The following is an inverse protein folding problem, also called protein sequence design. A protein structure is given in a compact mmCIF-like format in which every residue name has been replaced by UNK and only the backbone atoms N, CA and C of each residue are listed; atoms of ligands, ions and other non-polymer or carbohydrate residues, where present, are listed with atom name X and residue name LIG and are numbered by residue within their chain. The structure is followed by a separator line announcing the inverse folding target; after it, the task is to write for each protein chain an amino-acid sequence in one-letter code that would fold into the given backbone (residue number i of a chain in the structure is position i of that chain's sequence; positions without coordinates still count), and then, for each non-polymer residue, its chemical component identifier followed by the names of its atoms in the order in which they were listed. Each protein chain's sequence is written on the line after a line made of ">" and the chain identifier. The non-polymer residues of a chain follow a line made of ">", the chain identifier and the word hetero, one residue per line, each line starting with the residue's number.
data_IF_361989226480
#
_entry.id   IF_361989226480
#
_cell.length_a   1.000
_cell.length_b   1.000
_cell.length_c   1.000
_cell.angle_alpha   90.00
_cell.angle_beta   90.00
_cell.angle_gamma   90.00
#
_symmetry.space_group_name_H-M   'P 1'
#
loop_
_entity.id
_entity.type
_entity.pdbx_description
1 polymer ?
#
# COMPACT_ATOMS: atom_id res chain seq x y z
N UNK A 1 0.12 -5.17 -11.60
CA UNK A 1 -0.19 -3.60 -11.86
C UNK A 1 -1.27 -3.18 -10.99
N UNK A 2 -1.14 -1.50 -10.65
CA UNK A 2 -2.11 -1.13 -9.93
C UNK A 2 -3.23 -0.70 -10.92
N UNK A 3 -4.54 -1.15 -10.61
CA UNK A 3 -6.02 -0.97 -11.02
C UNK A 3 -6.27 0.27 -10.46
N UNK A 4 -6.43 1.15 -11.50
CA UNK A 4 -6.88 2.78 -11.19
C UNK A 4 -6.68 3.34 -10.15
N UNK A 5 -5.53 3.85 -10.28
CA UNK A 5 -4.44 4.25 -8.48
C UNK A 5 -5.65 5.32 -7.92
N UNK A 6 -5.11 4.84 -6.71
CA UNK A 6 -6.36 6.19 -6.05
C UNK A 6 -5.37 7.33 -5.60
N UNK A 7 -6.03 8.19 -6.36
CA UNK A 7 -6.22 10.13 -6.13
C UNK A 7 -6.74 10.47 -5.42
N UNK A 8 -6.11 11.45 -4.31
CA UNK A 8 -6.20 11.94 -3.54
C UNK A 8 -7.89 13.00 -3.93
N UNK A 9 -8.78 12.99 -3.53
CA UNK A 9 -10.46 13.90 -3.95
C UNK A 9 -9.87 15.21 -3.38
N UNK A 10 -9.75 16.15 -4.28
CA UNK A 10 -10.32 17.54 -3.80
C UNK A 10 -11.56 17.70 -3.07
N UNK A 11 -11.94 18.18 -1.90
CA UNK A 11 -12.87 18.71 -1.45
C UNK A 11 -13.52 19.55 -2.24
N UNK A 12 -14.71 19.07 -2.62
CA UNK A 12 -16.01 20.06 -3.00
C UNK A 12 -17.00 20.55 -1.64
N UNK A 13 -17.09 21.58 -2.19
CA UNK A 13 -18.29 22.39 -1.24
C UNK A 13 -19.56 21.61 -1.57
N UNK A 14 -20.66 21.55 -0.43
CA UNK A 14 -22.28 20.84 -0.51
C UNK A 14 -22.85 21.82 -2.18
N UNK A 15 -22.77 22.97 -1.53
CA UNK A 15 -23.62 23.91 -2.66
C UNK A 15 -23.21 23.06 -4.52
N UNK A 16 -21.49 23.54 -4.69
CA UNK A 16 -21.13 23.07 -5.95
C UNK A 16 -21.21 21.30 -6.12
N UNK A 17 -21.42 20.89 -5.28
CA UNK A 17 -22.20 18.96 -5.66
C UNK A 17 -22.92 19.28 -6.05
N UNK A 18 -24.51 19.59 -5.37
CA UNK A 18 -25.81 19.94 -5.79
C UNK A 18 -25.77 20.62 -7.04
N UNK A 19 -25.59 22.04 -7.24
CA UNK A 19 -26.14 22.95 -8.47
C UNK A 19 -24.81 23.06 -9.47
N UNK A 20 -24.25 22.11 -9.82
CA UNK A 20 -23.04 22.50 -11.12
C UNK A 20 -23.52 20.83 -11.68
N UNK A 21 -23.12 20.79 -12.97
CA UNK A 21 -23.39 19.54 -13.45
C UNK A 21 -22.14 18.80 -13.46
N UNK A 22 -20.94 19.55 -13.62
CA UNK A 22 -19.66 18.69 -12.60
C UNK A 22 -19.54 18.61 -11.47
N UNK A 23 -19.99 18.90 -10.53
CA UNK A 23 -20.39 18.35 -9.60
C UNK A 23 -21.01 17.36 -8.91
N UNK A 24 -22.34 17.04 -9.85
CA UNK A 24 -23.48 16.06 -9.96
C UNK A 24 -22.36 14.88 -10.77
N UNK A 25 -21.76 14.88 -11.43
CA UNK A 25 -20.68 13.91 -12.56
C UNK A 25 -19.85 13.05 -11.20
N UNK A 26 -19.38 14.11 -10.55
CA UNK A 26 -18.01 13.46 -9.59
C UNK A 26 -19.04 13.01 -8.34
N UNK A 27 -20.07 13.73 -8.01
CA UNK A 27 -20.75 12.78 -6.68
C UNK A 27 -21.28 11.53 -7.15
N UNK A 28 -21.88 11.25 -8.90
CA UNK A 28 -22.25 9.94 -9.25
C UNK A 28 -20.80 9.19 -9.48
N UNK A 29 -19.84 9.66 -9.74
CA UNK A 29 -18.35 8.68 -10.01
C UNK A 29 -18.12 8.26 -8.69
N UNK A 30 -17.66 9.34 -7.39
CA UNK A 30 -17.33 8.99 -5.88
C UNK A 30 -18.37 7.77 -5.62
N UNK A 31 -19.67 7.91 -5.69
CA UNK A 31 -20.60 6.69 -5.29
C UNK A 31 -20.63 5.47 -6.09
N UNK A 32 -20.14 5.75 -7.20
CA UNK A 32 -20.08 4.05 -8.01
C UNK A 32 -18.61 3.73 -7.73
N UNK A 33 -17.83 4.49 -7.35
CA UNK A 33 -16.08 4.16 -6.94
C UNK A 33 -16.60 3.59 -5.65
N UNK A 34 -17.13 3.64 -4.29
CA UNK A 34 -17.59 3.73 -3.23
C UNK A 34 -18.13 1.98 -3.37
N UNK A 35 -18.97 2.16 -4.21
CA UNK A 35 -20.07 0.56 -4.54
C UNK A 35 -19.38 -0.37 -5.22
N UNK A 36 -18.32 0.09 -5.72
CA UNK A 36 -16.90 -1.06 -6.20
C UNK A 36 -16.30 -1.86 -5.16
N UNK A 37 -15.96 -0.91 -4.21
CA UNK A 37 -15.35 -1.12 -3.03
C UNK A 37 -15.86 -1.92 -2.17
N UNK A 38 -17.70 -1.68 -1.95
CA UNK A 38 -18.02 -2.72 -1.25
C UNK A 38 -18.46 -3.87 -1.59
N UNK A 39 -18.35 -3.58 -3.03
CA UNK A 39 -18.74 -5.18 -3.55
C UNK A 39 -17.44 -5.94 -3.73
N UNK A 40 -15.78 -5.76 -3.89
CA UNK A 40 -14.72 -6.25 -3.63
C UNK A 40 -14.72 -6.81 -2.27
N UNK A 41 -14.72 -5.53 -1.06
CA UNK A 41 -14.54 -6.19 -0.18
C UNK A 41 -16.03 -7.24 0.72
N UNK A 42 -17.30 -7.56 -0.07
CA UNK A 42 -17.95 -7.99 0.56
C UNK A 42 -17.41 -10.01 -0.61
N UNK A 43 -17.33 -9.70 -1.44
CA UNK A 43 -16.66 -11.22 -2.47
C UNK A 43 -15.24 -11.49 -1.60
N UNK A 44 -14.50 -10.76 -1.52
CA UNK A 44 -13.26 -11.04 0.14
C UNK A 44 -13.75 -11.97 1.26
N UNK A 45 -14.73 -10.76 1.78
CA UNK A 45 -15.03 -11.78 2.54
C UNK A 45 -16.32 -13.11 2.20
N UNK A 46 -16.70 -13.33 1.58
CA UNK A 46 -17.15 -14.17 0.84
C UNK A 46 -16.17 -15.64 0.97
N UNK A 47 -15.55 -15.50 0.21
CA UNK A 47 -14.20 -16.05 0.23
C UNK A 47 -13.15 -17.08 0.89
N UNK A 48 -12.48 -16.00 1.53
CA UNK A 48 -11.42 -16.21 2.60
C UNK A 48 -11.66 -15.47 4.04
N UNK A 49 -12.65 -15.68 4.35
CA UNK A 49 -13.39 -15.34 5.83
C UNK A 49 -12.26 -14.19 6.19
N UNK A 50 -12.23 -12.80 5.16
CA UNK A 50 -11.83 -11.87 5.25
C UNK A 50 -12.15 -11.18 6.92
N UNK A 51 -11.36 -10.38 7.32
CA UNK A 51 -11.86 -9.74 8.72
C UNK A 51 -10.39 -8.28 8.58
N UNK A 52 -11.57 -7.30 8.68
CA UNK A 52 -10.43 -5.84 8.94
C UNK A 52 -9.82 -5.98 9.75
N UNK A 53 -9.90 -5.82 10.80
CA UNK A 53 -8.55 -5.91 11.80
C UNK A 53 -8.04 -6.72 11.73
N UNK A 54 -7.82 -8.06 11.54
CA UNK A 54 -6.80 -9.17 11.09
C UNK A 54 -6.06 -8.44 9.99
N UNK A 55 -6.58 -7.98 9.41
CA UNK A 55 -5.94 -8.17 7.87
C UNK A 55 -4.95 -6.29 8.42
N UNK A 56 -5.22 -5.25 8.53
CA UNK A 56 -4.54 -4.24 9.52
C UNK A 56 -3.36 -4.79 9.99
N UNK A 57 -3.49 -5.68 11.17
CA UNK A 57 -2.48 -6.32 11.95
C UNK A 57 -0.96 -6.85 10.54
N UNK A 58 -1.93 -7.79 9.97
CA UNK A 58 -1.29 -8.54 8.72
C UNK A 58 -0.10 -7.44 8.38
N UNK A 59 -1.10 -6.39 7.54
CA UNK A 59 -0.88 -5.37 7.06
C UNK A 59 0.31 -4.37 7.68
N UNK A 60 0.58 -3.97 8.94
CA UNK A 60 2.01 -3.67 9.46
C UNK A 60 2.60 -4.55 10.13
N UNK A 61 2.59 -5.51 9.82
CA UNK A 61 3.61 -6.42 10.12
C UNK A 61 4.21 -6.40 8.99
N UNK A 62 3.36 -6.78 7.51
CA UNK A 62 4.06 -6.49 5.85
C UNK A 62 4.63 -5.52 6.15
N UNK A 63 4.91 -4.13 6.17
CA UNK A 63 5.03 -2.84 5.85
C UNK A 63 6.34 -3.07 7.14
N UNK A 64 6.23 -3.47 8.16
CA UNK A 64 7.68 -3.62 9.16
C UNK A 64 8.37 -4.30 8.40
N UNK A 65 8.18 -5.45 7.87
CA UNK A 65 8.88 -6.70 7.22
C UNK A 65 9.49 -5.95 5.83
N UNK A 66 9.06 -5.45 4.95
CA UNK A 66 9.40 -5.02 3.47
C UNK A 66 10.43 -3.54 3.97
N UNK A 67 10.21 -2.70 4.97
CA UNK A 67 10.87 -1.53 5.20
C UNK A 67 12.21 -1.95 6.14
N UNK A 68 11.98 -3.32 6.99
CA UNK A 68 13.70 -3.53 7.46
C UNK A 68 14.01 -3.91 6.44
N UNK A 69 13.75 -5.23 5.47
CA UNK A 69 14.51 -5.46 4.32
C UNK A 69 14.75 -4.61 3.67
N UNK A 70 14.22 -3.34 2.83
CA UNK A 70 15.03 -2.52 2.31
C UNK A 70 16.13 -1.80 3.05
N UNK A 71 15.50 -1.51 4.60
CA UNK A 71 17.02 -0.66 4.88
C UNK A 71 18.19 -1.83 4.93
N UNK A 72 17.97 -3.31 5.02
CA UNK A 72 19.29 -4.00 5.16
C UNK A 72 19.62 -4.21 3.56
N UNK A 73 18.57 -4.61 2.64
CA UNK A 73 18.95 -4.58 1.27
C UNK A 73 19.21 -6.10 0.96
N UNK A 74 18.23 -6.77 1.92
CA UNK A 74 17.63 -8.41 1.17
C UNK A 74 17.07 -8.61 0.43
N UNK A 75 17.17 -8.41 -0.89
CA UNK A 75 16.57 -9.03 -2.17
C UNK A 75 15.93 -10.00 -2.23
N UNK A 76 16.08 -11.56 -1.60
CA UNK A 76 15.58 -12.55 -1.89
C UNK A 76 14.74 -12.71 -0.79
N UNK A 77 14.22 -11.90 0.43
CA UNK A 77 13.25 -11.85 1.13
C UNK A 77 12.32 -10.58 0.67
N UNK A 78 12.51 -10.07 0.14
CA UNK A 78 12.00 -9.13 -0.33
C UNK A 78 10.96 -9.01 -1.63
N UNK A 79 11.77 -10.46 -2.57
CA UNK A 79 10.75 -11.02 -3.52
C UNK A 79 9.67 -11.71 -3.45
N UNK A 80 9.57 -12.47 -1.92
CA UNK A 80 8.33 -13.03 -1.67
C UNK A 80 7.41 -12.55 -0.78
N UNK A 81 7.68 -11.20 -0.40
CA UNK A 81 6.54 -10.17 -0.02
C UNK A 81 5.93 -9.30 -0.96
N UNK A 82 6.61 -9.13 -2.25
CA UNK A 82 6.40 -8.48 -3.13
C UNK A 82 5.98 -8.28 -4.47
N UNK A 83 4.96 -8.24 -5.46
CA UNK A 83 4.81 -8.13 -6.43
C UNK A 83 5.73 -7.93 -7.35
N UNK A 84 6.19 -8.91 -8.53
CA UNK A 84 7.42 -8.49 -9.39
C UNK A 84 7.88 -7.50 -9.94
N UNK A 85 6.23 -6.25 -10.10
CA UNK A 85 7.02 -4.73 -10.67
C UNK A 85 7.38 -3.53 -9.55
N UNK A 86 6.83 -4.46 -8.28
CA UNK A 86 7.52 -3.33 -7.10
C UNK A 86 9.01 -3.79 -7.08
N UNK A 87 9.03 -5.32 -6.54
CA UNK A 87 10.13 -5.60 -6.67
C UNK A 87 11.59 -5.27 -7.41
N UNK A 88 10.72 -5.13 -9.25
CA UNK A 88 11.88 -4.41 -9.60
C UNK A 88 12.14 -2.95 -9.46
N UNK A 89 11.24 -2.30 -8.81
CA UNK A 89 11.17 -0.76 -8.22
C UNK A 89 12.30 -0.78 -7.54
N UNK A 90 11.80 -1.45 -6.33
CA UNK A 90 13.10 -2.11 -5.07
C UNK A 90 14.04 -2.23 -4.98
N UNK A 91 14.68 -2.69 -6.27
CA UNK A 91 15.98 -3.44 -6.43
C UNK A 91 16.49 -2.13 -6.87
N UNK A 92 16.03 -0.95 -7.67
CA UNK A 92 16.63 -0.14 -8.23
C UNK A 92 16.92 0.98 -6.85
N UNK A 93 15.68 0.99 -6.35
CA UNK A 93 15.97 1.93 -5.05
C UNK A 93 17.09 1.69 -4.43
N UNK A 94 17.37 0.04 -3.88
CA UNK A 94 18.48 -0.40 -2.98
C UNK A 94 19.88 0.33 -3.60
N UNK A 95 19.78 -0.37 -5.14
CA UNK A 95 21.20 0.44 -5.66
C UNK A 95 21.20 1.30 -5.67
N UNK A 96 20.28 2.53 -5.85
CA UNK A 96 20.53 3.84 -5.82
C UNK A 96 21.01 4.40 -4.24
N UNK A 97 20.19 3.97 -3.33
CA UNK A 97 20.85 3.82 -2.15
C UNK A 97 21.97 3.55 -1.76
N UNK A 98 22.54 2.23 -1.90
CA UNK A 98 23.76 2.01 -1.80
C UNK A 98 25.09 2.80 -2.69
N UNK A 99 24.79 3.48 -3.23
CA UNK A 99 25.87 4.95 -3.95
C UNK A 99 26.00 5.73 -3.05
N UNK A 100 24.63 6.22 -2.32
CA UNK A 100 25.18 7.51 -1.09
C UNK A 100 25.41 6.89 0.13
N UNK A 101 24.22 5.93 0.59
CA UNK A 101 24.70 5.15 2.12
C UNK A 101 25.31 3.80 1.92
N UNK A 102 25.90 3.24 2.86
CA UNK A 102 26.40 2.07 2.68
C UNK A 102 25.83 1.37 3.58
N UNK A 103 24.97 2.09 4.94
CA UNK A 103 24.03 1.55 5.55
C UNK A 103 23.05 1.82 6.65
N UNK A 104 21.84 1.27 6.42
CA UNK A 104 20.73 2.50 6.42
C UNK A 104 20.09 1.57 8.04
N UNK A 105 19.92 2.20 8.93
CA UNK A 105 19.19 1.77 10.15
C UNK A 105 17.14 2.50 10.15
N UNK A 106 16.23 1.83 10.18
CA UNK A 106 14.95 2.25 9.92
C UNK A 106 14.09 1.11 10.83
N UNK A 107 13.54 1.98 11.65
CA UNK A 107 12.75 1.64 13.24
C UNK A 107 11.60 2.25 12.84
N UNK A 108 10.37 1.29 12.99
CA UNK A 108 8.74 1.97 13.27
C UNK A 108 8.66 2.41 14.55
N UNK A 109 8.69 3.15 15.03
CA UNK A 109 7.92 3.12 16.77
C UNK A 109 6.28 3.06 16.50
N UNK A 110 6.05 2.27 17.17
CA UNK A 110 4.84 1.75 17.51
C UNK A 110 3.85 2.09 18.67
N UNK A 111 2.70 2.69 19.15
CA UNK A 111 2.26 1.91 17.88
C UNK A 111 1.68 3.07 16.55
N UNK A 112 0.71 2.05 15.65
CA UNK A 112 0.71 2.91 14.15
C UNK A 112 -0.07 4.34 14.69
N UNK A 113 0.02 5.79 14.26
CA UNK A 113 -1.00 6.68 14.71
C UNK A 113 -2.06 6.29 13.69
N UNK A 114 -2.39 5.87 12.60
CA UNK A 114 -3.41 5.84 12.02
C UNK A 114 -3.50 4.93 10.57
N UNK A 115 -4.40 3.61 10.31
CA UNK A 115 -4.57 3.27 9.44
C UNK A 115 -5.62 3.13 8.85
N UNK A 116 -6.19 3.54 7.41
CA UNK A 116 -7.48 3.57 6.95
C UNK A 116 -7.27 3.06 5.36
N UNK A 117 -8.88 2.48 5.18
CA UNK A 117 -8.74 1.52 3.82
C UNK A 117 -9.15 2.81 3.09
N UNK A 118 -8.22 3.28 2.05
CA UNK A 118 -8.87 4.58 1.11
C UNK A 118 -9.94 3.62 0.19
N UNK A 119 -9.32 2.71 -1.00
CA UNK A 119 -9.95 1.76 -1.79
C UNK A 119 -10.21 0.15 -1.69
N UNK A 120 -10.88 -0.38 -2.22
CA UNK A 120 -10.49 -1.56 -2.49
C UNK A 120 -11.04 -2.09 -4.27
N UNK A 121 -10.24 -2.88 -4.91
CA UNK A 121 -10.71 -3.21 -6.15
C UNK A 121 -10.82 -4.81 -6.54
N UNK A 122 -11.14 -5.31 -7.25
CA UNK A 122 -11.44 -6.60 -7.75
C UNK A 122 -10.78 -6.34 -9.13
N UNK A 123 -9.90 -7.32 -9.44
CA UNK A 123 -9.24 -7.86 -10.89
C UNK A 123 -9.25 -8.79 -11.30
N UNK A 124 -10.01 -8.76 -12.40
CA UNK A 124 -10.16 -10.46 -12.79
C UNK A 124 -9.75 -10.48 -14.33
N UNK A 125 -9.03 -11.31 -14.29
CA UNK A 125 -7.75 -11.71 -15.53
C UNK A 125 -8.77 -12.00 -16.37
N UNK A 126 -10.04 -12.77 -16.12
CA UNK A 126 -10.69 -12.87 -17.18
C UNK A 126 -11.95 -11.94 -16.90
N UNK A 127 -12.49 -11.37 -17.75
CA UNK A 127 -14.45 -10.92 -17.43
C UNK A 127 -15.87 -11.78 -17.25
N UNK A 128 -15.38 -13.05 -17.90
CA UNK A 128 -16.11 -13.94 -17.91
C UNK A 128 -15.69 -15.20 -17.08
N UNK A 129 -14.66 -15.12 -16.51
CA UNK A 129 -13.89 -16.06 -15.51
C UNK A 129 -13.44 -15.29 -13.83
N UNK A 130 -14.40 -15.02 -13.33
CA UNK A 130 -13.96 -14.78 -11.56
C UNK A 130 -12.80 -15.31 -11.32
N UNK A 131 -12.86 -16.87 -11.45
CA UNK A 131 -11.82 -17.94 -10.58
C UNK A 131 -10.51 -17.42 -10.96
N UNK A 132 -9.68 -16.18 -11.55
CA UNK A 132 -8.75 -15.98 -11.41
C UNK A 132 -8.49 -14.76 -10.88
N UNK A 133 -9.40 -14.36 -9.86
CA UNK A 133 -9.42 -12.96 -9.22
C UNK A 133 -8.47 -12.62 -8.69
N UNK A 134 -7.59 -10.91 -8.22
CA UNK A 134 -7.08 -10.90 -7.52
C UNK A 134 -7.79 -9.67 -7.08
N UNK A 135 -7.93 -9.50 -5.49
CA UNK A 135 -8.17 -8.34 -5.08
C UNK A 135 -6.92 -7.41 -4.17
N UNK A 136 -7.14 -6.14 -4.80
CA UNK A 136 -6.11 -5.12 -4.52
C UNK A 136 -6.67 -4.23 -3.22
N UNK A 137 -6.03 -4.13 -2.36
CA UNK A 137 -7.07 -3.00 -1.30
C UNK A 137 -5.51 -1.53 -0.92
N UNK A 138 -6.22 -0.44 -0.83
CA UNK A 138 -5.02 0.73 -1.11
C UNK A 138 -5.28 1.10 0.41
N UNK A 139 -4.77 1.02 1.52
CA UNK A 139 -4.24 1.32 2.64
C UNK A 139 -3.52 2.67 2.78
N UNK A 140 -4.19 3.54 3.68
CA UNK A 140 -3.04 5.00 4.12
C UNK A 140 -2.55 4.69 5.67
N UNK A 141 -1.38 4.43 5.56
CA UNK A 141 -0.69 4.16 6.76
C UNK A 141 0.08 5.90 7.29
N UNK A 142 -0.25 6.37 8.60
CA UNK A 142 0.26 6.88 9.06
C UNK A 142 0.87 6.46 10.54
N UNK A 143 2.70 6.50 10.81
CA UNK A 143 3.33 5.77 11.52
C UNK A 143 4.66 7.12 11.76
N UNK A 144 4.76 6.70 12.89
CA UNK A 144 6.47 7.40 13.40
C UNK A 144 7.10 6.63 13.22
N UNK A 145 8.13 7.16 12.59
CA UNK A 145 9.78 6.17 12.00
C UNK A 145 11.00 7.17 12.29
N UNK A 146 12.18 5.76 12.62
CA UNK A 146 13.25 6.81 13.50
C UNK A 146 13.87 6.45 11.58
N UNK A 147 14.80 7.10 11.08
CA UNK A 147 16.24 6.76 10.23
C UNK A 147 16.84 7.53 10.52
N UNK A 148 18.32 6.62 10.37
CA UNK A 148 19.87 6.59 10.49
C UNK A 148 20.17 6.28 9.48
N UNK A 149 21.24 7.00 8.80
CA UNK A 149 22.32 6.39 7.57
C UNK A 149 23.75 6.60 8.06
N UNK A 150 24.52 5.81 7.83
CA UNK A 150 25.73 5.71 7.67
C UNK A 150 26.41 5.74 6.31
N UNK A 151 27.73 6.31 6.27
CA UNK A 151 28.57 6.25 5.75
C UNK A 151 29.88 4.39 5.57
N UNK A 152 30.24 4.73 4.75
CA UNK A 152 31.41 3.19 4.18
C UNK A 152 31.85 3.04 5.58
N UNK A 153 32.51 4.49 6.25
CA UNK A 153 33.67 4.36 7.34
C UNK A 153 32.50 3.77 8.92
N UNK A 154 30.87 3.35 8.75
CA UNK A 154 30.15 4.20 9.48
C UNK A 154 30.04 5.13 10.63
N UNK A 155 30.25 5.98 10.18
CA UNK A 155 30.00 7.29 10.38
C UNK A 155 28.54 7.83 10.34
N UNK A 156 27.64 8.53 11.22
CA UNK A 156 26.42 8.89 10.79
C UNK A 156 26.47 10.13 9.54
N UNK A 157 25.72 10.03 8.83
CA UNK A 157 25.28 11.13 8.11
C UNK A 157 24.25 11.96 8.32
N UNK A 158 23.32 11.17 8.56
CA UNK A 158 22.37 11.75 9.08
C UNK A 158 21.21 10.81 9.77
N UNK A 159 20.80 11.27 10.87
CA UNK A 159 19.56 10.99 11.88
C UNK A 159 18.58 11.75 12.12
N UNK A 160 17.07 10.67 11.74
CA UNK A 160 15.77 11.83 11.99
C UNK A 160 15.01 10.74 13.29
N UNK A 161 14.98 11.15 13.84
CA UNK A 161 14.92 10.64 15.68
C UNK A 161 13.42 10.54 15.68
N UNK A 162 12.75 11.25 15.07
CA UNK A 162 11.29 10.86 15.29
C UNK A 162 10.67 11.79 13.61
N UNK A 163 9.86 11.02 12.41
CA UNK A 163 9.27 11.34 11.44
C UNK A 163 7.74 10.90 11.31
N UNK A 164 7.24 11.67 11.38
CA UNK A 164 5.79 11.51 10.61
C UNK A 164 5.72 10.99 9.62
N UNK A 165 5.68 9.96 8.69
CA UNK A 165 5.28 9.52 7.84
C UNK A 165 3.85 8.98 7.21
N UNK A 166 3.48 9.42 6.27
CA UNK A 166 1.86 9.19 5.54
C UNK A 166 2.28 8.54 4.30
N UNK A 167 1.87 7.52 4.39
CA UNK A 167 2.35 6.27 3.07
C UNK A 167 0.86 5.53 2.92
N UNK A 168 0.61 5.79 1.21
CA UNK A 168 -0.44 5.17 0.64
C UNK A 168 0.68 3.74 -0.09
N UNK A 169 -0.10 2.69 0.76
CA UNK A 169 0.61 1.49 0.15
C UNK A 169 -0.64 0.62 -0.56
N UNK A 170 -0.34 -0.34 -1.78
CA UNK A 170 -1.69 -1.00 -2.37
C UNK A 170 -0.88 -2.11 -1.99
N UNK A 171 -1.97 -3.18 -1.36
CA UNK A 171 -1.77 -4.58 -1.18
C UNK A 171 -2.64 -5.48 -1.99
N UNK A 172 -2.13 -6.65 -2.47
CA UNK A 172 -2.68 -7.58 -3.91
C UNK A 172 -2.42 -8.78 -2.68
N UNK A 173 -3.90 -9.42 -3.11
CA UNK A 173 -3.85 -10.71 -2.50
C UNK A 173 -5.06 -11.86 -3.88
N UNK A 174 -4.16 -12.73 -4.13
CA UNK A 174 -4.74 -13.97 -4.98
C UNK A 174 -6.21 -14.56 -4.20
N UNK A 175 -7.72 -14.55 -4.96
CA UNK A 175 -8.53 -15.15 -4.51
C UNK A 175 -8.64 -16.97 -5.17
N UNK A 176 -8.09 -17.06 -5.78
CA UNK A 176 -8.15 -18.27 -6.12
C UNK A 176 -7.21 -19.51 -5.83
N UNK A 177 -6.00 -19.10 -5.15
CA UNK A 177 -5.00 -19.66 -4.11
C UNK A 177 -5.51 -19.82 -3.16
N UNK A 178 -5.72 -21.05 -2.38
CA UNK A 178 -6.19 -21.51 -1.41
C UNK A 178 -4.62 -20.84 -0.34
N UNK A 179 -4.89 -20.11 0.66
CA UNK A 179 -3.47 -19.79 1.81
C UNK A 179 -3.04 -18.33 0.81
N UNK A 180 -3.35 -18.06 -0.16
CA UNK A 180 -2.85 -16.77 -0.86
C UNK A 180 -2.36 -16.12 -0.04
N UNK A 181 -1.35 -15.55 0.49
CA UNK A 181 -0.56 -14.42 0.92
C UNK A 181 -1.09 -12.77 0.45
N UNK A 182 -0.64 -12.11 1.63
CA UNK A 182 -1.03 -10.27 0.85
C UNK A 182 0.58 -9.97 0.76
N UNK A 183 0.53 -9.55 -0.59
CA UNK A 183 1.43 -8.89 -0.89
C UNK A 183 1.48 -7.79 -1.29
N UNK A 184 2.22 -6.69 -0.76
CA UNK A 184 2.61 -5.50 -1.52
C UNK A 184 2.71 -5.04 -2.82
N UNK A 185 1.44 -4.36 -3.96
CA UNK A 185 1.76 -4.44 -5.51
C UNK A 185 2.25 -2.95 -5.75
N UNK A 186 2.27 -2.15 -5.00
CA UNK A 186 2.45 -0.70 -5.23
C UNK A 186 2.71 -0.14 -4.45
N UNK A 187 3.39 1.09 -3.82
CA UNK A 187 3.31 2.13 -3.60
C UNK A 187 2.96 3.93 -4.15
N UNK A 188 2.19 4.47 -3.78
CA UNK A 188 1.41 5.59 -4.35
C UNK A 188 1.98 6.94 -3.34
N UNK A 189 2.97 8.14 -4.10
CA UNK A 189 3.65 8.78 -4.15
C UNK A 189 2.14 10.31 -3.58
N UNK A 190 2.39 10.82 -2.74
CA UNK A 190 1.11 11.68 -2.02
C UNK A 190 1.92 13.15 -3.11
#
# INVERSE_FOLDING_TARGET
>A
MILEPYKRLEPISFLKRLFTRRGWKRSKEDLISEFKTAYAIAKLRKLTKYSKPKFYEEAIQLYKEINSHLAQGDRTSLRQLVTENMYTIFKREIKQRETTWSRVHWEMIEPTVRIRTLRARMIAVDKNNLDNAFVQITLEILTNQKFAAYDLKGILITEDSKVLVEDIWVFERSLFQPGARWRLCGRISL
#
